data_IF_622831855160
#
_entry.id   IF_622831855160
#
_cell.length_a   1.000
_cell.length_b   1.000
_cell.length_c   1.000
_cell.angle_alpha   90.00
_cell.angle_beta   90.00
_cell.angle_gamma   90.00
#
_symmetry.space_group_name_H-M   'P 1'
#
loop_
_entity.id
_entity.type
_entity.pdbx_description
1 polymer ?
#
# COMPACT_ATOMS: atom_id res chain seq x y z
N UNK A 1 5.94 13.56 34.34
CA UNK A 1 6.05 13.65 32.74
C UNK A 1 5.46 12.07 32.48
N UNK A 2 4.12 12.18 31.81
CA UNK A 2 3.60 10.99 31.50
C UNK A 2 3.89 10.87 30.34
N UNK A 3 4.68 9.33 29.96
CA UNK A 3 4.79 9.03 28.55
C UNK A 3 3.65 8.93 28.03
N UNK A 4 3.28 9.62 26.87
CA UNK A 4 2.22 9.48 25.62
C UNK A 4 2.72 8.10 25.62
N UNK A 5 2.06 6.54 25.89
CA UNK A 5 1.97 5.72 25.11
C UNK A 5 0.93 6.19 23.69
N UNK A 6 1.62 6.09 22.90
CA UNK A 6 0.84 5.94 21.06
C UNK A 6 -0.30 4.74 21.73
N UNK A 7 -0.79 4.66 22.63
CA UNK A 7 -1.49 3.20 22.28
C UNK A 7 -2.54 2.72 21.43
N UNK A 8 -2.39 2.19 20.68
CA UNK A 8 -3.79 1.27 19.88
C UNK A 8 -3.86 2.45 18.44
N UNK A 9 -3.64 2.53 17.76
CA UNK A 9 -4.18 2.75 16.49
C UNK A 9 -4.91 1.36 16.55
N UNK A 10 -5.71 1.44 16.31
CA UNK A 10 -6.89 0.26 15.91
C UNK A 10 -6.24 -0.96 15.04
N UNK A 11 -5.90 -2.09 15.70
CA UNK A 11 -5.51 -2.89 15.21
C UNK A 11 -6.83 -3.47 13.54
N UNK A 12 -7.34 -2.86 13.16
CA UNK A 12 -8.34 -3.01 12.12
C UNK A 12 -8.15 -2.30 11.14
N UNK A 13 -7.58 -1.13 11.21
CA UNK A 13 -6.77 -0.26 10.23
C UNK A 13 -5.59 -0.97 9.95
N UNK A 14 -5.39 -0.80 8.83
CA UNK A 14 -4.26 -0.63 7.76
C UNK A 14 -3.69 1.02 8.24
N UNK A 15 -2.39 0.66 8.92
CA UNK A 15 -1.29 1.23 9.52
C UNK A 15 -0.67 1.94 8.21
N UNK A 16 -1.30 2.65 6.83
CA UNK A 16 -0.65 2.89 6.29
C UNK A 16 0.22 3.53 6.39
N UNK A 17 0.78 4.07 7.26
CA UNK A 17 2.33 4.87 7.76
C UNK A 17 2.85 3.59 8.14
N UNK A 18 2.84 2.88 8.35
CA UNK A 18 3.67 1.70 8.40
C UNK A 18 4.64 1.09 7.77
N UNK A 19 6.09 1.54 7.85
CA UNK A 19 7.39 1.13 6.46
C UNK A 19 7.31 -0.39 5.88
N UNK A 20 6.55 -1.18 6.64
CA UNK A 20 6.83 -2.46 6.07
C UNK A 20 5.50 -2.37 5.11
N UNK A 21 4.77 -1.90 5.42
CA UNK A 21 3.05 -1.72 4.71
C UNK A 21 3.52 -1.13 3.46
N UNK A 22 4.60 0.08 3.72
CA UNK A 22 4.69 1.00 2.14
C UNK A 22 5.16 0.50 1.50
N UNK A 23 6.99 -0.45 1.79
CA UNK A 23 7.76 -1.48 1.09
C UNK A 23 7.01 -2.40 0.30
N UNK A 24 5.90 -3.32 1.03
CA UNK A 24 4.59 -4.34 0.23
C UNK A 24 4.14 -3.53 -0.96
N UNK A 25 3.22 -2.12 -0.95
CA UNK A 25 2.77 -1.78 -1.52
C UNK A 25 3.77 -0.97 -2.95
N UNK A 26 5.18 -0.52 -2.25
CA UNK A 26 6.16 -0.63 -3.40
C UNK A 26 6.26 -1.65 -4.25
N UNK A 27 7.09 -2.85 -3.30
CA UNK A 27 7.22 -4.16 -4.30
C UNK A 27 5.93 -4.60 -5.18
N UNK A 28 4.79 -4.83 -4.81
CA UNK A 28 3.34 -4.70 -5.37
C UNK A 28 3.29 -3.74 -6.91
N UNK A 29 3.83 -2.82 -6.22
CA UNK A 29 3.52 -1.49 -7.65
C UNK A 29 4.02 -2.01 -9.19
N UNK A 30 6.06 -2.10 -8.45
CA UNK A 30 6.90 -2.46 -9.49
C UNK A 30 6.41 -3.69 -10.37
N UNK A 31 5.90 -4.48 -9.51
CA UNK A 31 5.50 -5.60 -10.03
C UNK A 31 4.38 -5.43 -11.40
N UNK A 32 3.82 -4.83 -10.39
CA UNK A 32 2.56 -4.11 -11.87
C UNK A 32 2.82 -3.99 -12.74
N UNK A 33 4.01 -2.64 -13.03
CA UNK A 33 4.37 -2.26 -13.73
C UNK A 33 5.43 -3.23 -15.04
N UNK A 34 6.17 -4.38 -14.03
CA UNK A 34 6.83 -5.29 -14.61
C UNK A 34 5.80 -6.18 -15.23
N UNK A 35 4.77 -6.72 -14.98
CA UNK A 35 3.74 -7.28 -15.87
C UNK A 35 3.37 -6.99 -16.99
N UNK A 36 3.19 -5.12 -16.86
CA UNK A 36 2.90 -4.61 -17.83
C UNK A 36 1.60 -4.31 -17.58
N UNK A 37 1.18 -2.88 -18.07
CA UNK A 37 -0.07 -2.27 -17.68
C UNK A 37 -1.38 -2.73 -18.70
N UNK A 38 -1.16 -4.00 -19.43
CA UNK A 38 -1.96 -4.71 -20.53
C UNK A 38 -3.72 -5.36 -20.09
N UNK A 39 -3.56 -5.07 -18.62
CA UNK A 39 -5.18 -5.35 -18.28
C UNK A 39 -5.98 -4.29 -18.96
N UNK A 40 -6.23 -3.88 -19.96
CA UNK A 40 -7.57 -3.68 -20.36
C UNK A 40 -8.92 -4.18 -19.55
N UNK A 41 -8.79 -4.98 -18.71
CA UNK A 41 -10.06 -4.96 -17.70
C UNK A 41 -10.72 -4.20 -17.36
N UNK A 42 -11.93 -3.74 -17.77
CA UNK A 42 -12.83 -2.44 -17.02
C UNK A 42 -13.17 -2.07 -15.42
N UNK A 43 -12.27 -3.24 -14.70
CA UNK A 43 -12.44 -3.37 -13.24
C UNK A 43 -10.71 -2.36 -12.99
N UNK A 44 -10.19 -1.98 -13.32
CA UNK A 44 -8.68 -1.32 -13.36
C UNK A 44 -8.44 0.47 -13.54
N UNK A 45 -7.51 0.57 -12.95
CA UNK A 45 -7.10 2.16 -13.53
C UNK A 45 -6.35 2.21 -14.65
N UNK A 46 -6.97 2.80 -15.69
CA UNK A 46 -6.08 3.24 -16.97
C UNK A 46 -4.67 3.79 -16.78
N UNK A 47 -3.99 2.75 -17.70
CA UNK A 47 -2.47 2.81 -17.79
C UNK A 47 -1.59 4.47 -17.40
N UNK A 48 -2.86 5.41 -18.35
CA UNK A 48 -2.37 7.05 -18.39
C UNK A 48 -2.23 6.96 -16.76
N UNK A 49 -3.22 7.17 -16.12
CA UNK A 49 -3.14 7.39 -14.81
C UNK A 49 -2.49 6.38 -13.51
N UNK A 50 -2.04 5.16 -14.29
CA UNK A 50 -1.20 4.53 -13.64
C UNK A 50 0.35 5.57 -13.48
N UNK A 51 0.74 5.81 -14.73
CA UNK A 51 1.84 6.38 -15.24
C UNK A 51 1.98 7.62 -13.96
N UNK A 52 0.50 8.56 -14.23
CA UNK A 52 0.43 10.00 -13.67
C UNK A 52 0.80 9.62 -12.39
N UNK A 53 0.23 8.89 -11.73
CA UNK A 53 0.32 8.54 -10.08
C UNK A 53 1.56 7.85 -9.81
N UNK A 54 2.37 7.10 -10.45
CA UNK A 54 4.05 6.71 -10.09
C UNK A 54 4.37 8.18 -10.18
N UNK A 55 4.65 9.04 -11.37
CA UNK A 55 5.22 10.29 -11.30
C UNK A 55 4.96 11.14 -10.24
N UNK A 56 3.68 10.79 -9.77
CA UNK A 56 3.54 12.03 -8.77
C UNK A 56 4.13 11.41 -7.14
N UNK A 57 4.37 10.33 -7.20
CA UNK A 57 5.09 9.00 -5.90
C UNK A 57 6.25 9.68 -5.92
N UNK A 58 6.95 9.34 -7.30
CA UNK A 58 8.32 9.73 -7.39
C UNK A 58 9.01 11.19 -6.96
N UNK A 59 7.87 11.97 -7.47
CA UNK A 59 8.18 13.85 -6.97
C UNK A 59 8.07 13.61 -5.43
N UNK A 60 6.84 12.62 -4.67
CA UNK A 60 6.72 13.30 -3.43
C UNK A 60 7.94 13.28 -2.46
N UNK A 61 8.21 14.02 -1.91
CA UNK A 61 9.36 13.92 -0.61
C UNK A 61 8.80 13.64 0.29
N UNK A 62 7.09 12.64 0.83
CA UNK A 62 6.34 12.52 1.29
C UNK A 62 6.61 10.75 1.43
N UNK A 63 6.68 9.72 2.04
CA UNK A 63 6.98 8.45 2.02
C UNK A 63 5.07 8.08 2.04
N UNK A 64 4.73 8.42 2.87
CA UNK A 64 3.34 7.72 3.00
C UNK A 64 2.26 8.23 2.20
N UNK A 65 2.47 9.40 1.64
CA UNK A 65 2.05 10.23 0.24
C UNK A 65 2.14 9.60 -1.13
N UNK A 66 3.58 9.00 -0.93
CA UNK A 66 3.74 8.04 -2.31
C UNK A 66 3.45 6.88 -2.34
N UNK A 67 3.13 5.97 -1.09
CA UNK A 67 2.13 5.02 -1.00
C UNK A 67 1.01 4.92 -1.10
N UNK A 68 -0.09 6.05 -0.94
CA UNK A 68 -1.23 6.64 -1.09
C UNK A 68 -1.06 6.32 -2.79
N UNK A 69 -0.50 7.28 -3.74
CA UNK A 69 -0.63 7.37 -4.90
C UNK A 69 -0.14 6.03 -5.35
N UNK A 70 0.87 5.14 -4.76
CA UNK A 70 0.84 3.61 -5.61
C UNK A 70 -0.05 2.83 -5.70
N UNK A 71 -0.88 3.01 -4.40
CA UNK A 71 -1.83 2.47 -3.97
C UNK A 71 -3.26 2.84 -4.78
N UNK A 72 -3.63 3.60 -5.29
CA UNK A 72 -4.57 4.17 -5.97
C UNK A 72 -4.15 3.94 -7.62
N UNK A 73 -3.10 3.24 -8.11
CA UNK A 73 -2.39 2.81 -8.65
C UNK A 73 -2.37 1.16 -9.04
N UNK A 74 -2.98 0.54 -8.06
CA UNK A 74 -2.83 -0.93 -8.33
C UNK A 74 -4.62 -1.33 -8.46
N UNK A 75 -4.56 -2.11 -9.40
CA UNK A 75 -5.86 -2.89 -9.42
C UNK A 75 -6.94 -3.21 -8.27
N UNK A 76 -7.74 -3.86 -8.11
CA UNK A 76 -8.33 -4.03 -7.15
C UNK A 76 -7.98 -5.24 -6.23
N UNK A 77 -7.90 -6.02 -7.68
CA UNK A 77 -7.44 -7.41 -6.82
C UNK A 77 -6.38 -7.38 -6.14
N UNK A 78 -5.42 -6.97 -6.62
CA UNK A 78 -3.59 -6.67 -5.87
C UNK A 78 -3.95 -5.71 -4.31
N UNK A 79 -4.84 -4.47 -4.39
CA UNK A 79 -5.14 -3.91 -3.28
C UNK A 79 -5.85 -4.89 -1.90
N UNK A 80 -6.88 -6.18 -2.61
CA UNK A 80 -7.01 -6.58 -1.61
C UNK A 80 -6.02 -8.13 -1.18
N UNK A 81 -5.38 -8.31 -1.96
CA UNK A 81 -4.33 -9.38 -1.52
C UNK A 81 -3.20 -8.31 -0.49
N UNK A 82 -3.23 -7.36 -0.84
CA UNK A 82 -2.17 -6.84 -0.07
C UNK A 82 -2.70 -6.33 1.10
N UNK A 83 -3.89 -6.36 1.23
CA UNK A 83 -4.73 -6.57 2.80
C UNK A 83 -4.71 -7.48 3.76
N UNK A 84 -5.54 -8.44 2.68
CA UNK A 84 -5.26 -10.03 3.11
C UNK A 84 -3.97 -10.13 4.17
N UNK A 85 -2.78 -9.87 3.53
CA UNK A 85 -1.67 -10.34 3.66
C UNK A 85 -1.25 -9.46 4.66
N UNK A 86 -1.63 -8.04 5.13
CA UNK A 86 -1.34 -7.07 5.93
C UNK A 86 -1.90 -7.77 7.17
N UNK A 87 -3.41 -7.76 7.16
CA UNK A 87 -4.13 -8.26 7.99
C UNK A 87 -3.69 -9.45 8.65
N UNK A 88 -3.25 -10.21 8.12
CA UNK A 88 -2.61 -11.99 8.18
C UNK A 88 -1.07 -11.93 9.27
N UNK A 89 -0.44 -10.72 8.69
CA UNK A 89 0.96 -10.71 9.66
C UNK A 89 0.62 -9.76 10.50
N UNK A 90 -0.32 -8.91 10.89
CA UNK A 90 -0.70 -8.45 12.00
C UNK A 90 -1.09 -9.23 12.91
N UNK A 91 -2.14 -10.24 12.78
CA UNK A 91 -2.53 -11.77 13.68
C UNK A 91 -1.11 -12.31 14.14
N UNK A 92 -0.57 -12.64 13.25
CA UNK A 92 1.22 -13.31 13.85
C UNK A 92 1.82 -12.27 14.66
N UNK A 93 1.73 -11.09 14.25
CA UNK A 93 2.62 -10.37 15.45
C UNK A 93 1.64 -10.38 16.70
N UNK A 94 0.88 -9.98 17.10
CA UNK A 94 -0.28 -9.72 18.12
C UNK A 94 -0.12 -11.52 18.73
N UNK A 95 -0.33 -12.62 18.24
CA UNK A 95 -0.15 -13.71 18.58
C UNK A 95 1.04 -14.28 18.99
N UNK A 96 2.04 -13.75 19.12
CA UNK A 96 3.49 -13.75 19.17
C UNK A 96 3.92 -12.75 20.78
N UNK A 97 2.76 -11.76 20.61
CA UNK A 97 3.41 -10.73 22.54
C UNK A 97 2.46 -11.30 23.11
#
# INVERSE_FOLDING_TARGET
MIRHHLGASSPRSPQWFDSAHQADILAAYETHLAAGLHDRSHAGPRPERVRELGQLAAASAMPARAALLRWGALPAQVRSDLLTGWYGSQWRRSAAA
#
